data_IF_920207531067
#
_entry.id   IF_920207531067
#
_cell.length_a   1.000
_cell.length_b   1.000
_cell.length_c   1.000
_cell.angle_alpha   90.00
_cell.angle_beta   90.00
_cell.angle_gamma   90.00
#
_symmetry.space_group_name_H-M   'P 1'
#
loop_
_entity.id
_entity.type
_entity.pdbx_description
1 polymer ?
#
# COMPACT_ATOMS: atom_id res chain seq x y z
N UNK A 1 -12.46 -5.05 1.15
CA UNK A 1 -11.02 -3.92 1.26
C UNK A 1 -11.51 -2.62 0.16
N UNK A 2 -12.00 -1.93 1.06
CA UNK A 2 -12.04 -0.38 0.62
C UNK A 2 -11.14 -0.08 -0.31
N UNK A 3 -11.48 0.47 -1.14
CA UNK A 3 -10.27 0.71 -2.19
C UNK A 3 -9.72 2.82 -1.90
N UNK A 4 -9.30 3.04 -1.13
CA UNK A 4 -8.64 4.29 -1.14
C UNK A 4 -8.48 4.98 -2.46
N UNK A 5 -8.93 6.45 -2.69
CA UNK A 5 -8.81 7.05 -3.83
C UNK A 5 -7.82 7.88 -3.69
N UNK A 6 -6.51 8.86 -4.26
CA UNK A 6 -6.18 9.07 -4.61
C UNK A 6 -5.69 10.28 -3.47
N UNK A 7 -6.95 11.15 -3.61
CA UNK A 7 -7.38 11.70 -2.58
C UNK A 7 -7.46 11.50 -1.26
N UNK A 8 -7.79 10.36 -0.85
CA UNK A 8 -7.58 9.79 0.38
C UNK A 8 -6.17 8.77 1.13
N UNK A 9 -5.57 8.95 0.28
CA UNK A 9 -4.43 8.37 0.51
C UNK A 9 -3.34 9.86 0.84
N UNK A 10 -3.92 11.17 -0.19
CA UNK A 10 -2.38 12.45 0.55
C UNK A 10 -3.42 12.73 1.87
N UNK A 11 -4.82 12.82 1.59
CA UNK A 11 -5.49 13.19 3.34
C UNK A 11 -4.79 12.44 4.32
N UNK A 12 -5.26 11.02 4.46
CA UNK A 12 -4.51 9.85 5.49
C UNK A 12 -3.16 10.48 5.80
N UNK A 13 -2.10 10.31 4.96
CA UNK A 13 -0.41 10.76 5.09
C UNK A 13 -0.79 12.23 6.30
N UNK A 14 -1.48 13.44 5.51
CA UNK A 14 -1.35 14.55 5.91
C UNK A 14 -2.26 14.93 7.03
N UNK A 15 -2.93 13.93 7.52
CA UNK A 15 -3.78 13.84 9.21
C UNK A 15 -2.57 13.29 9.81
N UNK A 16 -1.94 12.22 9.55
CA UNK A 16 -1.12 11.77 10.37
C UNK A 16 0.24 12.78 10.51
N UNK A 17 1.32 13.18 9.76
CA UNK A 17 1.96 13.90 9.57
C UNK A 17 1.70 15.57 9.81
N UNK A 18 0.77 15.67 9.50
CA UNK A 18 0.31 18.09 9.71
C UNK A 18 -0.27 18.09 10.69
N UNK A 19 -1.56 17.05 11.00
CA UNK A 19 -2.64 17.17 11.94
C UNK A 19 -2.17 16.53 13.22
N UNK A 20 -1.45 15.50 13.02
CA UNK A 20 -0.64 14.94 14.48
C UNK A 20 -2.01 14.04 14.72
N UNK A 21 -2.98 13.31 14.33
CA UNK A 21 -4.01 12.34 14.08
C UNK A 21 -2.97 10.81 14.37
N UNK A 22 -3.29 10.16 15.27
CA UNK A 22 -3.13 8.94 15.45
C UNK A 22 -3.32 8.23 14.37
N UNK A 23 -2.59 7.18 13.69
CA UNK A 23 -2.42 5.99 12.69
C UNK A 23 -3.90 5.06 13.58
N UNK A 24 -4.15 5.14 14.05
CA UNK A 24 -5.47 4.26 14.27
C UNK A 24 -7.22 5.08 13.95
N UNK A 25 -6.84 6.61 14.44
CA UNK A 25 -8.35 7.35 14.12
C UNK A 25 -8.26 7.80 13.11
N UNK A 26 -7.40 7.94 12.05
CA UNK A 26 -7.25 7.66 10.52
C UNK A 26 -7.74 6.40 9.54
N UNK A 27 -7.06 5.20 10.62
CA UNK A 27 -7.94 4.41 10.18
C UNK A 27 -9.45 4.12 9.95
N UNK A 28 -9.31 4.16 11.46
CA UNK A 28 -11.08 4.03 11.24
C UNK A 28 -11.96 4.88 10.63
N UNK A 29 -11.17 6.30 10.17
CA UNK A 29 -12.00 7.28 9.37
C UNK A 29 -12.77 6.58 8.15
N UNK A 30 -11.08 6.09 7.95
CA UNK A 30 -11.46 5.70 6.28
C UNK A 30 -11.58 4.17 6.33
N UNK A 31 -12.44 3.59 6.98
CA UNK A 31 -12.57 2.10 6.96
C UNK A 31 -11.47 1.15 6.51
N UNK A 32 -10.01 1.30 7.14
CA UNK A 32 -9.11 0.73 6.44
C UNK A 32 -7.99 -0.08 7.60
N UNK A 33 -7.25 -0.68 7.70
CA UNK A 33 -6.45 -1.61 8.47
C UNK A 33 -5.12 0.05 8.65
N UNK A 34 -4.78 -0.15 10.54
CA UNK A 34 -3.62 1.01 10.51
C UNK A 34 -2.89 0.28 10.29
N UNK A 35 -2.24 -0.41 9.65
CA UNK A 35 -0.99 -1.10 8.77
C UNK A 35 -1.16 0.12 7.43
N UNK A 36 -1.97 -0.18 7.23
CA UNK A 36 -1.99 0.54 5.93
C UNK A 36 -1.78 1.87 5.34
N UNK A 37 -2.20 2.67 6.64
CA UNK A 37 -1.33 4.43 6.70
C UNK A 37 -0.24 4.42 6.99
N UNK A 38 0.67 3.11 8.22
CA UNK A 38 1.46 3.11 8.26
C UNK A 38 2.45 2.71 6.74
N UNK A 39 2.20 1.85 5.99
CA UNK A 39 2.87 2.07 4.71
C UNK A 39 2.75 3.02 3.93
N UNK A 40 1.88 3.70 4.07
CA UNK A 40 1.52 4.86 3.08
C UNK A 40 2.57 5.85 3.68
N UNK A 41 2.76 6.09 4.75
CA UNK A 41 3.16 6.93 5.67
C UNK A 41 4.52 6.76 5.49
N UNK A 42 4.99 5.66 5.99
CA UNK A 42 6.74 5.39 5.36
C UNK A 42 6.96 5.58 4.25
N UNK A 43 5.80 5.08 2.74
CA UNK A 43 6.21 5.66 1.80
C UNK A 43 6.67 7.04 1.37
N UNK A 44 5.65 7.58 2.07
CA UNK A 44 6.09 9.32 2.19
C UNK A 44 7.47 9.80 2.65
N UNK A 45 7.33 9.31 3.76
CA UNK A 45 8.82 9.98 4.09
C UNK A 45 10.22 9.10 3.34
N UNK A 46 10.16 8.10 2.99
CA UNK A 46 11.42 7.96 1.72
C UNK A 46 11.74 8.09 0.73
N UNK A 47 10.20 8.69 0.24
CA UNK A 47 10.63 9.06 -1.05
C UNK A 47 9.90 10.43 -1.06
N UNK A 48 9.54 11.39 -0.39
CA UNK A 48 8.83 13.04 -0.46
C UNK A 48 7.91 12.67 -1.25
N UNK A 49 7.01 11.83 -1.84
CA UNK A 49 5.85 11.61 -2.48
C UNK A 49 4.99 11.27 -2.69
N UNK A 50 3.43 11.42 -2.49
CA UNK A 50 2.25 10.56 -2.07
C UNK A 50 2.52 9.36 -3.14
N UNK A 51 2.08 8.48 -2.42
CA UNK A 51 1.46 7.42 -3.28
C UNK A 51 0.49 7.56 -4.03
N UNK A 52 0.00 6.92 -5.27
CA UNK A 52 -0.61 6.91 -6.23
C UNK A 52 -0.98 5.37 -6.50
N UNK A 53 -2.55 5.36 -6.56
CA UNK A 53 -3.07 4.47 -6.52
C UNK A 53 -2.81 4.06 -7.88
N UNK A 54 -2.22 2.58 -8.22
CA UNK A 54 -2.14 1.76 -9.04
C UNK A 54 -3.22 0.96 -9.58
N UNK A 55 -4.11 1.25 -10.05
CA UNK A 55 -5.24 0.69 -10.91
C UNK A 55 -5.12 -0.35 -12.22
N UNK A 56 -3.28 -0.64 -12.60
CA UNK A 56 -2.88 -1.94 -13.12
C UNK A 56 -2.54 -2.97 -12.32
N UNK A 57 -1.92 -2.93 -10.86
CA UNK A 57 -1.64 -4.02 -10.49
C UNK A 57 -2.78 -5.07 -10.08
N UNK A 58 -2.12 -5.68 -11.25
CA UNK A 58 -2.73 -7.20 -10.94
C UNK A 58 -2.34 -7.58 -9.42
N UNK A 59 -3.52 -7.95 -8.94
CA UNK A 59 -3.24 -9.24 -7.55
C UNK A 59 -2.10 -10.37 -7.28
N UNK A 60 -0.85 -10.04 -6.29
CA UNK A 60 0.03 -11.29 -6.55
C UNK A 60 -0.94 -12.30 -6.37
N UNK A 61 -0.63 -13.46 -7.56
CA UNK A 61 -1.35 -14.77 -7.53
C UNK A 61 -0.26 -15.68 -6.83
N UNK A 62 -0.37 -16.11 -6.13
CA UNK A 62 0.70 -16.91 -5.64
C UNK A 62 1.47 -18.21 -6.36
N UNK A 63 2.22 -18.17 -7.07
CA UNK A 63 2.82 -19.54 -8.20
C UNK A 63 2.47 -20.63 -7.61
N UNK A 64 1.70 -21.74 -8.55
CA UNK A 64 1.44 -22.89 -7.87
C UNK A 64 3.13 -24.07 -7.87
N UNK A 65 3.48 -24.85 -6.98
CA UNK A 65 3.94 -25.44 -6.87
C UNK A 65 5.07 -25.55 -8.22
N UNK A 66 3.92 -26.50 -9.20
CA UNK A 66 4.53 -26.04 -10.57
C UNK A 66 5.13 -25.07 -11.14
N UNK A 67 4.53 -24.13 -11.42
CA UNK A 67 4.99 -23.23 -11.59
C UNK A 67 6.52 -22.31 -11.32
N UNK A 68 6.64 -22.94 -10.20
CA UNK A 68 8.10 -22.35 -9.26
C UNK A 68 9.33 -23.23 -10.29
N UNK A 69 9.13 -24.49 -10.47
CA UNK A 69 10.29 -25.44 -11.56
C UNK A 69 10.65 -25.29 -12.58
N UNK A 70 10.08 -24.26 -13.44
CA UNK A 70 10.06 -24.05 -14.78
C UNK A 70 11.27 -22.78 -14.81
N UNK A 71 11.66 -22.14 -13.47
CA UNK A 71 12.38 -21.27 -13.74
C UNK A 71 13.87 -21.31 -13.01
N UNK A 72 14.28 -22.60 -13.46
CA UNK A 72 15.72 -23.55 -12.79
C UNK A 72 16.40 -24.14 -14.08
N UNK A 73 15.79 -23.98 -15.51
CA UNK A 73 15.92 -24.67 -16.64
C UNK A 73 16.38 -24.08 -17.51
N UNK A 74 16.73 -22.88 -17.75
CA UNK A 74 16.88 -21.55 -18.50
C UNK A 74 18.19 -21.21 -18.74
N UNK A 75 19.06 -22.18 -18.05
CA UNK A 75 20.85 -21.76 -18.18
C UNK A 75 21.53 -23.41 -18.19
N UNK A 76 21.53 -23.13 -20.22
CA UNK A 76 22.53 -24.25 -20.40
C UNK A 76 23.02 -23.63 -21.78
#
# INVERSE_FOLDING_TARGET
>A
MVKMTNRKIKLGIDWVLKKGETVNQVANTFDISPRRIEQLVKIFKETGKYPILNPKRRPKVYLTEDQKKNNKTSIQ
#
